data_IF_875190113366
#
_entry.id   IF_875190113366
#
_cell.length_a   1.000
_cell.length_b   1.000
_cell.length_c   1.000
_cell.angle_alpha   90.00
_cell.angle_beta   90.00
_cell.angle_gamma   90.00
#
_symmetry.space_group_name_H-M   'P 1'
#
loop_
_entity.id
_entity.type
_entity.pdbx_description
1 polymer ?
#
# COMPACT_ATOMS: atom_id res chain seq x y z
N UNK A 1 -11.90 14.86 -20.39
CA UNK A 1 -11.24 13.54 -19.35
C UNK A 1 -10.20 14.64 -18.45
N UNK A 2 -10.80 14.57 -17.13
CA UNK A 2 -9.97 14.78 -16.55
C UNK A 2 -8.65 13.89 -15.85
N UNK A 3 -7.54 13.99 -16.46
CA UNK A 3 -6.47 13.63 -16.16
C UNK A 3 -6.15 13.89 -14.57
N UNK A 4 -6.64 13.09 -13.56
CA UNK A 4 -6.55 13.20 -12.15
C UNK A 4 -5.66 12.20 -10.86
N UNK A 5 -4.83 11.52 -12.19
CA UNK A 5 -3.41 10.20 -11.54
C UNK A 5 -2.28 10.76 -12.18
N UNK A 6 -1.56 12.03 -11.94
CA UNK A 6 -0.31 12.22 -11.72
C UNK A 6 0.17 11.70 -10.61
N UNK A 7 0.07 10.88 -10.04
CA UNK A 7 1.06 10.30 -8.78
C UNK A 7 1.86 8.84 -9.26
N UNK A 8 3.04 9.00 -8.71
CA UNK A 8 3.91 7.92 -8.68
C UNK A 8 3.96 7.31 -7.14
N UNK A 9 3.82 5.76 -7.29
CA UNK A 9 3.73 5.15 -6.05
C UNK A 9 5.04 4.61 -5.55
N UNK A 10 6.15 4.06 -5.01
CA UNK A 10 7.26 4.27 -4.34
C UNK A 10 7.10 3.12 -2.86
N UNK A 11 7.37 1.87 -3.47
CA UNK A 11 7.13 1.05 -1.71
C UNK A 11 9.16 0.20 -2.04
N UNK A 12 9.82 1.21 -1.04
CA UNK A 12 10.85 1.05 -0.79
C UNK A 12 11.53 1.08 1.03
N UNK A 13 12.22 -0.31 1.17
CA UNK A 13 12.69 -0.42 2.19
C UNK A 13 10.94 -0.57 3.38
N UNK A 14 10.82 0.15 4.29
CA UNK A 14 10.08 0.09 5.79
C UNK A 14 9.10 1.11 4.95
N UNK A 15 8.95 1.88 3.71
CA UNK A 15 7.85 3.42 3.67
C UNK A 15 7.23 3.00 2.38
N UNK A 16 6.18 3.70 1.91
CA UNK A 16 5.74 3.94 0.65
C UNK A 16 4.87 5.27 0.60
N UNK A 17 5.21 5.97 -0.10
CA UNK A 17 5.65 7.09 -0.60
C UNK A 17 4.47 7.40 -1.87
N UNK A 18 3.44 8.88 -2.18
CA UNK A 18 3.71 8.72 -3.53
C UNK A 18 3.63 10.48 -3.56
N UNK A 19 4.01 10.65 -4.95
CA UNK A 19 4.75 11.73 -5.18
C UNK A 19 3.47 12.07 -6.88
N UNK A 20 3.00 13.59 -6.17
CA UNK A 20 2.18 14.57 -7.49
C UNK A 20 4.01 14.71 -8.50
N UNK A 21 3.92 14.11 -9.93
CA UNK A 21 4.71 14.10 -10.81
C UNK A 21 4.41 15.69 -11.50
N UNK A 22 3.39 16.40 -11.58
CA UNK A 22 3.17 17.77 -12.11
C UNK A 22 3.82 18.31 -11.06
N UNK A 23 3.66 18.00 -9.36
CA UNK A 23 4.50 19.20 -8.70
C UNK A 23 5.48 19.09 -8.06
N UNK A 24 6.01 17.94 -8.49
CA UNK A 24 7.12 17.18 -7.97
C UNK A 24 6.84 16.99 -6.35
N UNK A 25 6.32 16.87 -5.71
CA UNK A 25 5.94 16.86 -4.25
C UNK A 25 5.27 15.28 -3.72
N UNK A 26 5.88 15.64 -2.63
CA UNK A 26 5.33 14.32 -1.81
C UNK A 26 3.99 14.79 -1.14
N UNK A 27 2.80 13.93 -1.36
CA UNK A 27 1.76 14.32 -1.48
C UNK A 27 1.21 12.54 -0.06
N UNK A 28 1.87 11.64 0.18
CA UNK A 28 1.45 10.69 0.91
C UNK A 28 2.27 9.94 1.33
N UNK A 29 2.46 9.52 2.61
CA UNK A 29 3.77 8.87 3.07
C UNK A 29 3.09 7.63 4.30
N UNK A 30 3.38 6.60 4.28
CA UNK A 30 3.30 5.93 5.38
C UNK A 30 4.60 5.32 5.79
N UNK A 31 4.89 4.84 7.12
CA UNK A 31 5.77 4.34 7.22
C UNK A 31 5.68 2.72 8.27
N UNK A 32 5.93 1.81 7.75
CA UNK A 32 5.94 0.65 8.54
C UNK A 32 6.69 0.15 9.72
N UNK A 33 6.64 -0.43 10.44
CA UNK A 33 7.59 -1.06 11.41
C UNK A 33 8.51 -2.03 10.71
N UNK A 34 8.11 -2.99 9.71
CA UNK A 34 8.60 -4.11 9.10
C UNK A 34 8.48 -3.32 7.31
N UNK A 35 9.61 -4.18 6.50
CA UNK A 35 9.81 -3.82 5.04
C UNK A 35 9.02 -4.34 4.67
N UNK A 36 8.64 -3.51 3.52
CA UNK A 36 7.54 -3.66 2.37
C UNK A 36 7.96 -5.12 1.14
N UNK A 37 7.51 -6.19 1.66
CA UNK A 37 7.84 -7.06 0.24
C UNK A 37 7.00 -7.44 -0.75
N UNK A 38 5.46 -6.88 -1.03
CA UNK A 38 4.79 -6.42 -2.41
C UNK A 38 3.92 -5.14 -1.63
N UNK A 39 3.66 -4.81 -3.41
CA UNK A 39 3.19 -3.29 -3.10
C UNK A 39 1.63 -3.74 -4.44
N UNK A 40 0.54 -3.30 -4.11
CA UNK A 40 0.39 -2.72 -5.16
C UNK A 40 -0.98 -1.69 -4.55
N UNK A 41 -1.08 -0.70 -5.81
CA UNK A 41 -2.40 0.34 -5.73
C UNK A 41 -3.62 -0.06 -6.80
N UNK A 42 -4.99 0.61 -6.20
CA UNK A 42 -5.71 0.08 -7.23
C UNK A 42 -6.42 1.96 -7.27
N UNK A 43 -6.07 2.77 -8.26
CA UNK A 43 -6.10 3.82 -8.37
C UNK A 43 -8.04 4.29 -8.80
N UNK A 44 -8.97 3.72 -9.06
CA UNK A 44 -10.21 4.06 -9.05
C UNK A 44 -10.54 4.15 -7.58
N UNK A 45 -9.94 3.39 -6.77
CA UNK A 45 -10.82 3.42 -5.32
C UNK A 45 -9.86 4.56 -4.76
N UNK A 46 -8.34 4.43 -4.64
CA UNK A 46 -7.23 5.39 -4.36
C UNK A 46 -6.90 4.34 -3.15
N UNK A 47 -7.14 3.19 -3.24
CA UNK A 47 -6.25 2.33 -2.11
C UNK A 47 -5.17 1.50 -2.68
N UNK A 48 -4.13 1.56 -1.44
CA UNK A 48 -3.20 0.86 -1.78
C UNK A 48 -3.04 -0.35 -0.73
N UNK A 49 -2.25 -1.43 -1.27
CA UNK A 49 -2.04 -2.28 -0.48
C UNK A 49 -0.45 -2.76 -0.21
N UNK A 50 0.02 -3.40 0.70
CA UNK A 50 1.10 -3.09 1.30
C UNK A 50 1.63 -5.07 1.76
N UNK A 51 1.93 -5.52 1.65
CA UNK A 51 2.27 -7.04 1.95
C UNK A 51 3.75 -6.67 3.25
N UNK A 52 3.77 -7.22 4.54
CA UNK A 52 4.48 -7.33 5.13
C UNK A 52 5.26 -8.70 5.99
N UNK A 53 5.80 -8.95 6.68
CA UNK A 53 6.35 -9.70 7.19
C UNK A 53 5.52 -11.33 7.47
N UNK A 54 4.16 -10.89 7.99
CA UNK A 54 3.35 -11.98 8.47
C UNK A 54 1.79 -11.15 7.70
N UNK A 55 1.51 -9.84 7.19
CA UNK A 55 0.37 -9.42 7.31
C UNK A 55 0.20 -8.32 5.90
N UNK A 56 -0.88 -8.12 5.17
CA UNK A 56 -1.25 -7.38 4.31
C UNK A 56 -2.03 -6.06 5.06
N UNK A 57 -1.68 -5.05 4.44
CA UNK A 57 -2.12 -3.79 4.96
C UNK A 57 -2.51 -2.74 3.93
N UNK A 58 -4.14 -3.02 4.52
CA UNK A 58 -4.88 -1.83 3.40
C UNK A 58 -4.53 -0.48 3.78
N UNK A 59 -5.16 0.61 2.89
CA UNK A 59 -4.94 1.81 2.85
C UNK A 59 -5.44 2.81 2.62
N UNK A 60 -6.31 4.02 2.26
CA UNK A 60 -6.82 5.20 1.92
C UNK A 60 -6.46 5.70 1.68
N UNK A 61 -5.52 6.23 0.55
CA UNK A 61 -4.44 7.30 0.08
C UNK A 61 -5.31 8.59 0.41
N UNK A 62 -6.39 8.68 0.11
CA UNK A 62 -6.89 10.41 0.28
C UNK A 62 -7.31 10.07 2.34
N UNK A 63 -7.04 9.35 2.74
CA UNK A 63 -7.11 9.55 4.42
C UNK A 63 -5.50 9.83 4.70
N UNK A 64 -4.92 9.19 3.94
CA UNK A 64 -3.46 9.21 4.56
C UNK A 64 -2.60 10.36 4.78
N UNK A 65 -3.32 12.02 4.33
CA UNK A 65 -2.59 13.22 4.20
C UNK A 65 -2.53 13.44 5.87
N UNK A 66 -2.50 13.25 6.57
CA UNK A 66 -1.76 13.09 8.15
C UNK A 66 -0.65 12.48 8.31
N UNK A 67 0.43 12.84 8.34
CA UNK A 67 1.68 12.28 7.95
C UNK A 67 1.97 10.88 9.23
N UNK A 68 1.02 11.63 10.20
CA UNK A 68 1.61 10.89 11.95
C UNK A 68 0.46 9.70 12.12
N UNK A 69 -0.62 9.64 11.86
CA UNK A 69 -1.48 8.50 12.19
C UNK A 69 -3.02 8.12 10.84
N UNK A 70 -1.74 8.09 9.69
CA UNK A 70 -2.46 7.47 8.48
C UNK A 70 -3.08 5.95 9.46
N UNK A 71 -4.75 5.34 10.04
CA UNK A 71 -4.43 3.75 9.97
C UNK A 71 -4.87 3.04 9.00
N UNK A 72 -4.59 1.59 8.94
CA UNK A 72 -4.65 1.14 7.83
C UNK A 72 -6.35 0.73 8.08
N UNK A 73 -6.74 0.37 6.78
CA UNK A 73 -8.45 0.55 7.03
C UNK A 73 -8.56 -0.98 6.86
N UNK A 74 -7.59 -1.82 6.69
CA UNK A 74 -8.00 -3.26 7.42
C UNK A 74 -6.38 -3.84 7.35
N UNK A 75 -6.60 -4.54 8.36
CA UNK A 75 -5.05 -5.87 8.37
C UNK A 75 -5.72 -7.25 7.95
N UNK A 76 -4.85 -7.87 7.14
CA UNK A 76 -5.37 -8.83 6.32
C UNK A 76 -4.67 -9.78 7.18
N UNK A 77 -4.37 -10.30 8.45
CA UNK A 77 -3.71 -11.54 8.69
C UNK A 77 -3.54 -13.04 8.57
N UNK A 78 -2.77 -13.70 9.15
CA UNK A 78 -2.90 -15.66 9.33
C UNK A 78 -1.68 -15.60 8.12
N UNK A 79 -0.61 -14.84 7.76
CA UNK A 79 0.34 -15.53 6.83
C UNK A 79 1.59 -15.80 7.87
N UNK A 80 2.19 -17.08 8.03
CA UNK A 80 3.32 -17.60 8.47
C UNK A 80 4.95 -16.76 8.54
N UNK A 81 4.72 -16.50 7.25
CA UNK A 81 5.98 -15.32 6.80
C UNK A 81 5.72 -14.30 5.68
N UNK A 82 6.61 -13.72 5.17
CA UNK A 82 6.64 -12.64 4.10
C UNK A 82 5.39 -12.59 2.67
N UNK A 83 4.59 -11.61 3.15
CA UNK A 83 3.71 -11.44 2.16
C UNK A 83 4.40 -11.14 0.83
N UNK A 84 4.92 -11.94 -0.34
CA UNK A 84 5.59 -11.47 -1.22
C UNK A 84 5.14 -11.33 -2.57
N UNK A 85 3.54 -12.53 -2.39
CA UNK A 85 2.87 -12.06 -3.59
C UNK A 85 1.40 -10.93 -2.85
N UNK A 86 0.94 -9.90 -4.06
CA UNK A 86 0.02 -9.59 -3.53
C UNK A 86 -0.87 -8.87 -4.85
N UNK A 87 -2.32 -9.07 -5.16
CA UNK A 87 -3.11 -8.75 -5.95
C UNK A 87 -4.36 -8.39 -5.71
N UNK A 88 -4.18 -7.16 -6.03
CA UNK A 88 -5.65 -6.58 -5.57
C UNK A 88 -6.57 -5.76 -7.14
N UNK A 89 -7.88 -5.98 -6.75
CA UNK A 89 -8.90 -5.47 -7.71
C UNK A 89 -10.12 -5.05 -7.20
N UNK A 90 -11.01 -4.30 -7.98
CA UNK A 90 -12.36 -3.63 -7.69
C UNK A 90 -12.64 -4.33 -6.02
N UNK A 91 -12.77 -5.47 -6.34
CA UNK A 91 -13.65 -6.53 -5.13
C UNK A 91 -12.89 -7.40 -4.36
N UNK A 92 -11.80 -7.60 -4.36
CA UNK A 92 -10.89 -8.98 -3.77
C UNK A 92 -9.35 -8.39 -3.75
N UNK A 93 -8.75 -8.59 -2.62
CA UNK A 93 -7.40 -8.99 -2.51
C UNK A 93 -6.94 -10.07 -1.79
N UNK A 94 -6.11 -10.38 -2.45
CA UNK A 94 -5.44 -11.84 -2.88
C UNK A 94 -4.02 -11.91 -2.55
N UNK A 95 -3.20 -12.20 -1.42
CA UNK A 95 -1.81 -12.38 -0.38
C UNK A 95 -1.72 -13.52 -0.70
N UNK A 96 -0.28 -14.07 -0.42
CA UNK A 96 0.14 -14.95 -0.36
C UNK A 96 1.95 -14.46 -0.34
N UNK A 97 2.26 -16.28 1.22
CA UNK A 97 3.40 -16.07 1.43
C UNK A 97 4.22 -17.15 1.04
N UNK A 98 5.60 -17.15 0.88
CA UNK A 98 6.12 -18.52 0.67
C UNK A 98 6.00 -19.13 1.74
N UNK A 99 5.93 -19.20 3.12
CA UNK A 99 5.61 -20.21 4.54
C UNK A 99 4.36 -20.08 4.58
N UNK A 100 3.01 -20.24 4.00
CA UNK A 100 1.65 -20.10 4.02
C UNK A 100 1.52 -21.62 3.96
N UNK A 101 2.43 -22.42 4.01
CA UNK A 101 1.84 -24.08 3.78
C UNK A 101 2.11 -25.11 4.88
#
# INVERSE_FOLDING_TARGET
MKCHESLIYIAAGSSVVAIDIRTMRQVFKVNHQEEVHSFQMLPEKSLICTGLAQRAMLWDVRRGCDIQKGEAIAELDGHRGNVNLLHMDPYKIVSGGLKDF
#
